data_IF_055778457288
#
_entry.id   IF_055778457288
#
_cell.length_a   1.000
_cell.length_b   1.000
_cell.length_c   1.000
_cell.angle_alpha   90.00
_cell.angle_beta   90.00
_cell.angle_gamma   90.00
#
_symmetry.space_group_name_H-M   'P 1'
#
loop_
_entity.id
_entity.type
_entity.pdbx_description
1 polymer ?
#
# COMPACT_ATOMS: atom_id res chain seq x y z
N UNK A 1 -12.63 6.66 -31.14
CA UNK A 1 -13.26 8.32 -30.56
C UNK A 1 -12.37 9.24 -31.75
N UNK A 2 -13.43 9.76 -31.97
CA UNK A 2 -12.94 10.85 -33.46
C UNK A 2 -11.73 12.09 -32.58
N UNK A 3 -10.71 12.42 -33.45
CA UNK A 3 -9.55 13.41 -33.08
C UNK A 3 -9.80 14.25 -32.35
N UNK A 4 -11.22 15.17 -32.70
CA UNK A 4 -11.48 16.50 -31.87
C UNK A 4 -11.94 16.27 -30.04
N UNK A 5 -12.76 15.05 -30.39
CA UNK A 5 -13.27 14.50 -29.08
C UNK A 5 -11.95 13.65 -27.89
N UNK A 6 -10.64 13.61 -29.22
CA UNK A 6 -9.33 12.69 -27.94
C UNK A 6 -9.09 13.88 -27.86
N UNK A 7 -8.39 15.25 -28.64
CA UNK A 7 -7.83 16.15 -28.30
C UNK A 7 -8.85 17.40 -27.16
N UNK A 8 -9.94 17.03 -27.11
CA UNK A 8 -10.93 17.96 -26.11
C UNK A 8 -11.15 17.11 -24.42
N UNK A 9 -11.21 15.82 -24.44
CA UNK A 9 -11.41 14.59 -23.20
C UNK A 9 -9.66 14.70 -22.88
N UNK A 10 -8.58 14.04 -23.83
CA UNK A 10 -7.63 14.01 -23.24
C UNK A 10 -6.74 14.79 -23.22
N UNK A 11 -6.64 15.92 -23.44
CA UNK A 11 -5.79 17.25 -22.99
C UNK A 11 -5.67 17.15 -21.50
N UNK A 12 -4.43 16.84 -20.90
CA UNK A 12 -4.05 16.78 -19.77
C UNK A 12 -4.02 18.09 -19.36
N UNK A 13 -5.15 19.02 -18.94
CA UNK A 13 -5.06 20.46 -18.93
C UNK A 13 -5.06 20.32 -16.91
N UNK A 14 -3.90 21.28 -16.58
CA UNK A 14 -4.14 21.43 -15.15
C UNK A 14 -5.64 21.59 -14.17
N UNK A 15 -6.15 22.40 -14.91
CA UNK A 15 -7.56 22.82 -14.53
C UNK A 15 -8.48 22.60 -15.53
N UNK A 16 -9.39 21.53 -15.64
CA UNK A 16 -10.49 21.28 -16.89
C UNK A 16 -11.82 21.81 -16.97
N UNK A 17 -12.42 22.70 -17.32
CA UNK A 17 -13.54 23.38 -17.18
C UNK A 17 -14.83 22.30 -18.43
N UNK A 18 -15.83 22.06 -17.73
CA UNK A 18 -16.48 21.59 -19.40
C UNK A 18 -16.41 20.17 -19.36
N UNK A 19 -15.46 19.33 -19.05
CA UNK A 19 -15.22 18.23 -19.35
C UNK A 19 -16.15 17.28 -18.37
N UNK A 20 -17.40 17.25 -18.90
CA UNK A 20 -18.39 15.97 -18.31
C UNK A 20 -18.50 14.46 -18.32
N UNK A 21 -17.79 14.20 -19.39
CA UNK A 21 -17.74 12.80 -19.68
C UNK A 21 -16.21 12.76 -19.40
N UNK A 22 -16.26 11.05 -18.96
CA UNK A 22 -14.87 10.24 -18.93
C UNK A 22 -14.91 9.34 -20.05
N UNK A 23 -13.68 9.06 -20.72
CA UNK A 23 -13.30 8.10 -21.82
C UNK A 23 -12.31 7.30 -20.97
N UNK A 24 -12.69 6.02 -21.29
CA UNK A 24 -11.48 4.38 -21.16
C UNK A 24 -11.65 3.85 -21.95
N UNK A 25 -10.40 4.14 -22.44
CA UNK A 25 -10.01 3.46 -23.53
C UNK A 25 -9.39 2.30 -22.95
N UNK A 26 -9.45 0.59 -23.61
CA UNK A 26 -9.12 -0.79 -22.70
C UNK A 26 -8.05 -1.35 -23.80
N UNK A 27 -7.49 -2.48 -22.55
CA UNK A 27 -6.87 -3.09 -24.21
C UNK A 27 -6.72 -4.36 -23.02
N UNK A 28 -6.65 -5.41 -23.64
CA UNK A 28 -6.55 -6.70 -22.36
C UNK A 28 -5.64 -7.71 -23.36
N UNK A 29 -4.66 -7.92 -22.41
CA UNK A 29 -3.43 -8.89 -23.12
C UNK A 29 -3.82 -10.06 -22.26
N UNK A 30 -3.41 -11.04 -23.16
CA UNK A 30 -2.93 -12.65 -22.17
C UNK A 30 -1.58 -12.40 -21.89
N UNK A 31 -0.63 -12.87 -20.51
CA UNK A 31 0.33 -12.77 -20.09
C UNK A 31 0.95 -14.29 -20.39
N UNK A 32 1.46 -14.65 -21.65
CA UNK A 32 2.11 -15.70 -22.02
C UNK A 32 3.55 -15.29 -22.73
N UNK A 33 4.01 -16.60 -22.46
CA UNK A 33 5.75 -16.36 -22.66
C UNK A 33 5.99 -15.17 -23.78
N UNK A 34 7.35 -14.71 -23.45
CA UNK A 34 8.06 -13.68 -24.63
C UNK A 34 7.41 -12.36 -25.44
N UNK A 35 6.16 -12.55 -25.31
CA UNK A 35 4.99 -11.17 -25.95
C UNK A 35 3.18 -11.40 -25.91
N UNK A 36 3.54 -10.15 -25.56
CA UNK A 36 2.08 -9.94 -24.98
C UNK A 36 0.62 -9.88 -26.23
N UNK A 37 -0.08 -11.28 -25.76
CA UNK A 37 -1.20 -11.27 -27.01
C UNK A 37 -2.04 -10.64 -27.02
N UNK A 38 -2.96 -9.42 -27.76
CA UNK A 38 -3.70 -8.56 -27.45
C UNK A 38 -5.06 -9.01 -27.81
N UNK A 39 -6.19 -9.11 -26.85
CA UNK A 39 -6.90 -9.97 -26.95
C UNK A 39 -8.33 -9.49 -27.55
N UNK A 40 -9.23 -8.39 -26.32
CA UNK A 40 -10.06 -7.58 -26.74
C UNK A 40 -9.08 -5.98 -26.33
N UNK A 41 -9.87 -5.27 -26.79
CA UNK A 41 -9.56 -3.51 -26.72
C UNK A 41 -10.77 -3.21 -27.04
N UNK A 42 -10.97 -1.86 -26.45
CA UNK A 42 -12.37 -1.06 -26.69
C UNK A 42 -12.01 0.55 -26.49
N UNK A 43 -13.20 0.98 -26.19
CA UNK A 43 -13.28 2.36 -25.26
C UNK A 43 -15.06 2.19 -24.78
N UNK A 44 -14.73 2.73 -23.25
CA UNK A 44 -15.74 2.77 -22.58
C UNK A 44 -16.12 4.48 -22.44
N UNK A 45 -17.47 5.00 -22.48
CA UNK A 45 -17.89 6.59 -22.16
C UNK A 45 -18.99 6.48 -20.78
N UNK A 46 -18.97 7.73 -19.88
CA UNK A 46 -20.13 8.09 -19.14
C UNK A 46 -21.37 7.57 -19.70
N UNK A 47 -22.32 6.35 -19.80
CA UNK A 47 -23.63 6.61 -19.93
C UNK A 47 -24.63 6.56 -19.18
N UNK A 48 -25.85 7.56 -19.33
CA UNK A 48 -26.68 7.88 -18.02
C UNK A 48 -25.61 8.43 -17.32
N UNK A 49 -25.97 7.76 -16.04
CA UNK A 49 -25.45 7.73 -14.08
C UNK A 49 -24.61 6.51 -14.35
N UNK A 50 -24.05 6.19 -15.22
CA UNK A 50 -22.95 5.10 -15.00
C UNK A 50 -21.45 5.80 -15.66
N UNK A 51 -20.75 5.42 -14.63
CA UNK A 51 -19.40 6.27 -15.04
C UNK A 51 -18.44 5.04 -15.97
N UNK A 52 -17.91 5.36 -16.40
CA UNK A 52 -16.71 4.58 -17.79
C UNK A 52 -15.94 3.28 -17.03
N UNK A 53 -16.05 3.02 -15.81
CA UNK A 53 -15.23 2.37 -15.57
C UNK A 53 -16.25 1.25 -14.75
N UNK A 54 -17.12 1.74 -14.65
CA UNK A 54 -18.46 -0.19 -14.12
C UNK A 54 -19.31 -0.20 -15.16
N UNK A 55 -18.85 0.46 -16.56
CA UNK A 55 -19.63 0.37 -17.42
C UNK A 55 -18.37 -0.98 -18.15
N UNK A 56 -17.20 -0.59 -18.51
CA UNK A 56 -16.28 -1.88 -18.36
C UNK A 56 -16.04 -3.07 -17.25
N UNK A 57 -16.58 -3.30 -16.24
CA UNK A 57 -16.53 -4.13 -15.51
C UNK A 57 -17.57 -4.69 -15.48
N UNK A 58 -18.87 -4.09 -16.14
CA UNK A 58 -19.98 -5.04 -15.89
C UNK A 58 -19.76 -5.73 -17.92
N UNK A 59 -19.18 -5.29 -18.19
CA UNK A 59 -19.26 -5.60 -19.90
C UNK A 59 -17.77 -6.91 -19.72
N UNK A 60 -16.51 -6.84 -18.88
CA UNK A 60 -15.75 -7.65 -18.50
C UNK A 60 -16.00 -8.84 -18.44
N UNK A 61 -16.89 -8.32 -16.63
CA UNK A 61 -17.43 -9.95 -16.57
C UNK A 61 -18.23 -10.79 -16.95
N UNK A 62 -19.56 -10.14 -17.90
CA UNK A 62 -20.71 -10.44 -18.77
C UNK A 62 -19.81 -11.33 -19.55
N UNK A 63 -18.72 -10.62 -20.62
CA UNK A 63 -18.58 -10.93 -22.07
C UNK A 63 -16.94 -11.84 -21.94
N UNK A 64 -16.12 -11.43 -21.10
CA UNK A 64 -14.91 -11.71 -21.06
C UNK A 64 -14.70 -13.06 -20.03
N UNK A 65 -14.93 -12.39 -18.61
CA UNK A 65 -14.44 -13.58 -17.68
C UNK A 65 -15.45 -14.89 -17.93
N UNK A 66 -16.41 -15.04 -18.74
CA UNK A 66 -17.36 -15.92 -18.84
C UNK A 66 -16.57 -17.25 -20.28
N UNK A 67 -15.55 -16.28 -20.99
CA UNK A 67 -14.91 -16.97 -21.82
C UNK A 67 -13.55 -17.46 -21.61
N UNK A 68 -13.25 -16.65 -20.91
CA UNK A 68 -12.05 -16.87 -20.71
C UNK A 68 -11.22 -17.95 -19.34
N UNK A 69 -10.26 -19.02 -19.51
CA UNK A 69 -10.12 -19.94 -18.83
C UNK A 69 -9.45 -19.78 -17.21
N UNK A 70 -10.25 -20.36 -16.17
CA UNK A 70 -9.66 -19.56 -14.73
C UNK A 70 -8.00 -19.89 -14.34
N UNK A 71 -7.59 -20.52 -14.97
CA UNK A 71 -5.80 -20.82 -15.32
C UNK A 71 -4.89 -19.79 -15.74
N UNK A 72 -5.60 -18.24 -16.78
CA UNK A 72 -4.65 -17.63 -17.79
C UNK A 72 -4.25 -16.60 -17.03
N UNK A 73 -3.33 -16.28 -16.97
CA UNK A 73 -3.31 -14.53 -16.65
C UNK A 73 -3.53 -13.67 -17.31
N UNK A 74 -4.06 -12.52 -17.15
CA UNK A 74 -4.06 -11.53 -17.80
C UNK A 74 -4.01 -9.83 -17.49
N UNK A 75 -3.56 -9.21 -18.63
CA UNK A 75 -3.12 -8.13 -17.97
C UNK A 75 -4.26 -6.95 -18.67
N UNK A 76 -5.20 -5.65 -17.80
CA UNK A 76 -5.28 -4.65 -18.16
C UNK A 76 -4.85 -3.48 -18.33
N UNK A 77 -5.35 -2.97 -19.47
CA UNK A 77 -4.60 -1.10 -19.24
C UNK A 77 -5.53 -0.85 -19.90
N UNK A 78 -5.84 0.71 -18.92
CA UNK A 78 -6.93 1.98 -19.70
C UNK A 78 -6.30 2.68 -19.24
N UNK A 79 -6.25 3.62 -20.52
CA UNK A 79 -6.25 4.92 -20.83
C UNK A 79 -7.34 5.92 -20.70
N UNK A 80 -7.26 6.58 -19.11
CA UNK A 80 -8.35 7.46 -18.93
C UNK A 80 -8.18 9.09 -19.15
N UNK A 81 -9.08 9.47 -19.66
CA UNK A 81 -9.63 11.19 -19.63
C UNK A 81 -9.63 11.51 -18.04
N UNK A 82 -9.77 11.12 -16.60
CA UNK A 82 -10.25 11.42 -15.73
C UNK A 82 -9.80 10.43 -15.15
N UNK A 83 -8.76 10.02 -13.54
CA UNK A 83 -8.60 9.42 -12.66
C UNK A 83 -10.16 8.82 -12.10
N UNK A 84 -10.15 7.52 -12.02
CA UNK A 84 -11.39 6.93 -11.12
C UNK A 84 -12.14 8.15 -9.94
N UNK A 85 -12.92 8.38 -9.81
CA UNK A 85 -13.93 8.75 -8.89
C UNK A 85 -13.86 7.33 -7.50
N UNK A 86 -14.07 7.70 -6.09
CA UNK A 86 -13.99 6.95 -5.17
C UNK A 86 -14.70 5.94 -5.22
N UNK A 87 -15.75 6.05 -5.30
CA UNK A 87 -17.06 4.82 -5.71
C UNK A 87 -16.15 3.88 -6.47
N UNK A 88 -15.90 4.62 -8.16
CA UNK A 88 -15.83 3.68 -8.83
C UNK A 88 -14.25 2.78 -8.58
N UNK A 89 -13.20 3.65 -7.93
CA UNK A 89 -12.07 3.29 -7.12
C UNK A 89 -12.68 1.72 -6.62
N UNK A 90 -13.65 2.16 -5.42
CA UNK A 90 -13.96 0.93 -4.69
C UNK A 90 -14.63 -0.45 -5.08
N UNK A 91 -14.93 -0.17 -6.43
CA UNK A 91 -15.79 -1.20 -7.43
C UNK A 91 -14.74 -2.07 -7.59
N UNK A 92 -13.40 -1.53 -8.53
CA UNK A 92 -12.45 -1.92 -8.94
C UNK A 92 -11.69 -2.56 -8.02
N UNK A 93 -11.27 -1.95 -6.90
CA UNK A 93 -10.66 -2.37 -5.82
C UNK A 93 -11.48 -4.15 -5.51
N UNK A 94 -12.89 -4.25 -5.16
CA UNK A 94 -13.41 -5.31 -4.93
C UNK A 94 -13.53 -6.09 -6.09
N UNK A 95 -13.25 -5.74 -7.20
CA UNK A 95 -12.58 -6.61 -8.71
C UNK A 95 -11.26 -7.15 -8.52
N UNK A 96 -10.33 -6.42 -8.29
CA UNK A 96 -9.13 -6.81 -8.22
C UNK A 96 -8.60 -8.44 -7.01
N UNK A 97 -9.55 -7.80 -6.01
CA UNK A 97 -9.51 -8.43 -4.61
C UNK A 97 -10.42 -10.22 -4.96
N UNK A 98 -10.82 -10.12 -6.24
CA UNK A 98 -11.62 -11.43 -6.48
C UNK A 98 -11.07 -12.14 -7.39
N UNK A 99 -10.22 -11.64 -8.30
CA UNK A 99 -9.23 -12.19 -9.51
C UNK A 99 -8.18 -11.86 -9.15
N UNK A 100 -7.32 -12.64 -8.46
CA UNK A 100 -5.61 -12.69 -8.51
C UNK A 100 -5.08 -13.17 -9.78
N UNK A 101 -5.49 -13.47 -10.91
CA UNK A 101 -4.82 -13.82 -12.09
C UNK A 101 -5.33 -12.07 -13.39
N UNK A 102 -5.51 -11.65 -12.80
CA UNK A 102 -5.37 -10.34 -13.73
C UNK A 102 -4.37 -9.10 -12.62
N UNK A 103 -3.71 -8.61 -13.60
CA UNK A 103 -2.99 -7.30 -13.30
C UNK A 103 -3.49 -5.85 -14.04
N UNK A 104 -3.77 -4.96 -13.08
CA UNK A 104 -4.39 -3.87 -13.75
C UNK A 104 -3.51 -2.63 -13.72
N UNK A 105 -3.53 -1.81 -15.12
CA UNK A 105 -3.02 -0.97 -15.22
C UNK A 105 -3.81 0.63 -15.65
N UNK A 106 -3.53 1.81 -14.82
CA UNK A 106 -4.20 2.84 -14.93
C UNK A 106 -4.11 3.90 -15.59
N UNK A 107 -4.04 4.56 -16.13
CA UNK A 107 -3.20 5.69 -17.15
C UNK A 107 -3.90 6.82 -16.93
N UNK A 108 -3.67 7.84 -16.35
CA UNK A 108 -5.14 8.79 -16.17
C UNK A 108 -4.57 10.29 -16.91
N UNK A 109 -5.19 10.84 -18.02
CA UNK A 109 -4.61 12.16 -18.48
C UNK A 109 -5.31 13.34 -17.28
N UNK A 110 -5.80 12.81 -16.54
CA UNK A 110 -5.87 14.04 -15.33
C UNK A 110 -6.32 13.30 -14.25
N UNK A 111 -5.93 14.18 -13.30
CA UNK A 111 -6.90 13.23 -11.75
C UNK A 111 -8.03 13.95 -11.35
N UNK A 112 -8.84 12.82 -10.78
CA UNK A 112 -9.91 13.73 -11.11
C UNK A 112 -10.26 13.89 -9.31
N UNK A 113 -10.69 15.39 -8.83
CA UNK A 113 -11.16 15.89 -7.64
C UNK A 113 -10.04 15.50 -6.83
N UNK A 114 -8.66 15.62 -6.73
CA UNK A 114 -7.51 15.25 -5.96
C UNK A 114 -7.50 16.14 -4.45
N UNK A 115 -8.36 16.97 -3.83
CA UNK A 115 -8.46 17.57 -3.40
C UNK A 115 -9.58 17.35 -1.96
N UNK A 116 -10.39 15.86 -2.85
CA UNK A 116 -11.15 15.33 -1.69
C UNK A 116 -9.84 13.97 -1.40
N UNK A 117 -10.08 13.77 0.18
CA UNK A 117 -9.64 12.64 0.62
C UNK A 117 -9.69 11.27 0.50
N UNK A 118 -11.49 11.07 0.31
CA UNK A 118 -11.87 9.63 0.03
C UNK A 118 -10.80 9.55 -1.83
N UNK A 119 -11.22 10.09 -2.71
CA UNK A 119 -10.58 9.76 -3.63
C UNK A 119 -8.83 10.03 -3.81
N UNK A 120 -7.97 10.31 -3.27
CA UNK A 120 -6.85 10.51 -2.48
C UNK A 120 -6.73 8.96 -2.05
N UNK A 121 -7.52 8.79 -1.40
CA UNK A 121 -7.61 7.30 -0.24
C UNK A 121 -7.26 5.80 -1.66
N UNK A 122 -8.51 6.37 -1.95
CA UNK A 122 -8.94 5.20 -2.84
C UNK A 122 -7.74 4.67 -4.12
N UNK A 123 -7.51 5.73 -5.01
CA UNK A 123 -6.24 5.97 -5.33
C UNK A 123 -4.52 5.31 -4.59
N UNK A 124 -4.82 5.40 -3.48
CA UNK A 124 -4.08 4.37 -3.59
C UNK A 124 -4.18 3.51 -2.62
N UNK A 125 -5.32 2.94 -2.08
CA UNK A 125 -5.68 1.19 -2.19
C UNK A 125 -5.62 0.55 -3.36
N UNK A 126 -5.70 0.72 -4.38
CA UNK A 126 -5.75 0.89 -6.29
C UNK A 126 -4.00 0.16 -6.13
N UNK A 127 -3.19 0.82 -5.77
CA UNK A 127 -1.87 0.77 -5.63
C UNK A 127 -1.74 -0.40 -4.65
N UNK A 128 -1.91 -0.09 -3.39
CA UNK A 128 -1.66 -1.53 -2.34
C UNK A 128 -2.28 -2.89 -3.12
N UNK A 129 -3.54 -3.11 -4.02
CA UNK A 129 -4.31 -4.13 -4.75
C UNK A 129 -3.26 -4.68 -5.76
N UNK A 130 -2.16 -3.77 -5.79
CA UNK A 130 -1.50 -4.41 -7.11
C UNK A 130 -1.45 -4.00 -8.50
N UNK A 131 -2.64 -2.59 -8.72
CA UNK A 131 -2.62 -2.01 -9.48
C UNK A 131 -1.88 -0.96 -9.70
N UNK A 132 -1.08 -1.02 -11.01
CA UNK A 132 -0.36 0.16 -11.60
C UNK A 132 -0.99 1.36 -12.11
N UNK A 133 -0.67 2.97 -11.23
CA UNK A 133 -1.44 4.03 -11.30
C UNK A 133 -0.29 4.63 -11.82
N UNK A 134 -0.78 5.57 -12.57
CA UNK A 134 -0.17 6.60 -13.34
C UNK A 134 -0.37 7.45 -14.48
N UNK A 135 0.11 9.00 -14.11
CA UNK A 135 -0.01 9.92 -15.55
C UNK A 135 0.00 9.84 -16.80
N UNK A 136 -0.80 9.92 -17.49
CA UNK A 136 -0.48 9.54 -18.86
C UNK A 136 0.71 10.72 -19.51
N UNK A 137 1.91 9.88 -20.29
CA UNK A 137 2.94 10.73 -20.53
C UNK A 137 2.79 11.03 -22.26
N UNK A 138 4.03 11.25 -22.64
CA UNK A 138 4.17 11.72 -24.56
C UNK A 138 3.57 9.92 -24.63
N UNK A 139 4.19 8.81 -24.38
CA UNK A 139 4.22 7.79 -24.90
C UNK A 139 2.50 7.31 -24.64
N UNK A 140 2.32 7.05 -23.71
CA UNK A 140 0.94 6.36 -23.14
C UNK A 140 -0.30 7.38 -23.95
N UNK A 141 -0.26 8.34 -24.57
CA UNK A 141 -0.91 9.65 -25.50
C UNK A 141 -0.38 9.25 -26.97
N UNK A 142 0.53 8.52 -27.50
CA UNK A 142 0.77 7.98 -28.95
C UNK A 142 0.21 6.70 -28.88
N UNK A 143 0.15 5.92 -27.58
CA UNK A 143 -0.47 4.34 -28.09
C UNK A 143 -1.75 4.52 -27.80
N UNK A 144 -2.49 5.20 -27.30
CA UNK A 144 -3.62 5.28 -26.60
C UNK A 144 -4.57 6.36 -28.58
N UNK A 145 -3.58 7.39 -28.80
CA UNK A 145 -4.00 7.99 -30.26
C UNK A 145 -4.09 6.92 -31.20
N UNK A 146 -2.76 6.00 -31.36
CA UNK A 146 -2.90 4.78 -32.76
C UNK A 146 -3.72 3.77 -32.77
N UNK A 147 -4.07 3.78 -31.25
CA UNK A 147 -4.87 2.20 -30.90
C UNK A 147 -6.77 2.93 -31.23
N UNK A 148 -7.18 3.90 -30.51
CA UNK A 148 -8.50 4.36 -29.58
C UNK A 148 -8.80 5.60 -30.75
N UNK A 149 -8.20 6.45 -31.47
CA UNK A 149 -8.81 7.63 -32.83
C UNK A 149 -8.33 7.07 -33.55
N UNK A 150 -9.62 7.23 -34.24
CA UNK A 150 -9.91 7.55 -35.59
C UNK A 150 -9.03 8.85 -36.62
N UNK A 151 -7.77 8.31 -36.70
CA UNK A 151 -6.89 9.18 -36.75
C UNK A 151 -6.29 9.82 -38.71
N UNK A 152 -6.93 8.52 -39.29
CA UNK A 152 -7.10 8.79 -40.75
C UNK A 152 -5.40 9.02 -41.20
N UNK A 153 -4.63 7.71 -40.44
CA UNK A 153 -3.19 7.53 -40.81
C UNK A 153 -2.27 8.84 -40.16
N UNK A 154 -2.88 9.85 -39.60
CA UNK A 154 -2.01 10.82 -38.86
C UNK A 154 -1.62 10.67 -37.74
N UNK A 155 -0.22 11.24 -37.55
CA UNK A 155 0.56 10.78 -36.28
C UNK A 155 -0.05 11.80 -35.13
N UNK A 156 0.00 11.24 -33.89
CA UNK A 156 -0.11 12.23 -32.37
C UNK A 156 1.01 13.50 -32.41
N UNK A 157 -0.04 14.64 -32.50
CA UNK A 157 0.70 15.82 -32.11
C UNK A 157 0.71 16.33 -31.25
N UNK A 158 1.41 16.42 -30.17
CA UNK A 158 1.79 17.03 -28.56
C UNK A 158 0.52 18.49 -28.66
N UNK A 159 0.14 18.99 -27.63
CA UNK A 159 -0.47 19.89 -27.45
C UNK A 159 0.38 20.79 -26.48
N UNK A 160 0.24 21.78 -26.78
CA UNK A 160 1.29 23.54 -25.94
C UNK A 160 1.27 22.95 -24.23
N UNK A 161 2.04 23.02 -23.76
CA UNK A 161 2.67 22.36 -22.25
C UNK A 161 2.08 21.09 -22.02
N UNK A 162 2.07 19.86 -22.75
CA UNK A 162 1.67 18.61 -22.65
C UNK A 162 3.01 17.82 -21.44
N UNK A 163 4.25 17.87 -22.17
CA UNK A 163 5.24 17.74 -20.76
C UNK A 163 5.16 18.74 -19.62
N UNK A 164 5.23 19.34 -19.66
CA UNK A 164 4.52 20.35 -18.28
C UNK A 164 3.31 19.74 -17.66
N UNK A 165 2.59 19.52 -17.87
CA UNK A 165 0.93 19.39 -17.57
C UNK A 165 1.45 18.12 -16.81
N UNK A 166 1.74 17.11 -17.71
CA UNK A 166 2.06 15.56 -17.18
C UNK A 166 3.38 15.67 -16.01
N UNK A 167 4.62 16.79 -16.14
CA UNK A 167 4.98 16.41 -14.88
C UNK A 167 3.91 17.04 -13.50
N UNK A 168 3.34 18.20 -14.10
CA UNK A 168 2.18 18.79 -12.76
C UNK A 168 1.58 17.58 -12.16
N UNK A 169 0.67 16.46 -13.25
CA UNK A 169 -0.40 15.80 -12.74
C UNK A 169 0.75 14.46 -12.15
N UNK A 170 1.84 14.01 -12.46
CA UNK A 170 2.54 12.72 -11.89
C UNK A 170 3.01 13.09 -10.74
N UNK A 171 3.73 14.72 -10.17
CA UNK A 171 3.86 15.31 -9.29
C UNK A 171 2.66 14.87 -8.04
N UNK A 172 1.68 15.70 -8.53
CA UNK A 172 0.41 15.45 -7.69
C UNK A 172 0.04 14.22 -7.25
N UNK A 173 0.07 13.19 -7.96
CA UNK A 173 -0.23 11.65 -8.08
C UNK A 173 1.16 10.76 -7.07
N UNK A 174 2.38 11.52 -6.91
CA UNK A 174 3.07 10.65 -6.37
C UNK A 174 3.18 11.44 -5.21
N UNK A 175 2.99 12.09 -4.83
CA UNK A 175 2.38 12.76 -3.69
C UNK A 175 1.13 12.57 -2.93
N UNK A 176 -0.01 11.77 -3.79
CA UNK A 176 -0.91 11.02 -3.03
C UNK A 176 -0.69 9.90 -2.59
N UNK A 177 0.43 8.82 -3.74
CA UNK A 177 0.77 7.44 -3.18
C UNK A 177 1.50 7.88 -2.42
N UNK A 178 2.90 8.70 -1.80
CA UNK A 178 3.68 9.05 -1.09
C UNK A 178 3.33 8.87 0.42
N UNK A 179 1.58 9.18 0.34
CA UNK A 179 0.67 9.31 1.54
C UNK A 179 -0.01 7.68 1.73
N UNK A 180 0.09 6.94 1.00
CA UNK A 180 -0.14 5.28 1.03
C UNK A 180 0.71 4.72 1.92
N UNK A 181 1.71 5.24 2.38
CA UNK A 181 2.91 4.85 3.58
C UNK A 181 2.26 5.48 4.48
N UNK A 182 1.16 6.42 4.91
CA UNK A 182 0.64 7.03 5.77
C UNK A 182 -0.51 6.48 6.91
N UNK A 183 -0.96 6.58 7.66
CA UNK A 183 -1.81 6.21 8.57
C UNK A 183 -2.77 7.54 8.45
N UNK A 184 -4.15 7.89 8.70
CA UNK A 184 -4.82 8.79 9.24
C UNK A 184 -4.67 9.47 10.63
N UNK A 185 -4.62 10.57 11.45
CA UNK A 185 -4.94 10.08 13.04
C UNK A 185 -5.88 9.60 13.62
N UNK A 186 -7.04 9.15 13.21
CA UNK A 186 -8.36 7.98 13.77
C UNK A 186 -7.67 6.61 13.96
N UNK A 187 -7.04 6.48 12.54
CA UNK A 187 -6.37 4.86 12.60
C UNK A 187 -5.11 4.85 13.43
N UNK A 188 -4.87 5.81 13.37
CA UNK A 188 -3.10 5.97 14.76
C UNK A 188 -3.83 5.50 15.81
N UNK A 189 -4.69 6.72 16.67
CA UNK A 189 -5.29 6.36 17.60
C UNK A 189 -6.26 5.28 17.99
N UNK A 190 -6.70 4.48 16.83
CA UNK A 190 -7.70 3.61 17.17
C UNK A 190 -7.00 2.07 17.48
N UNK A 191 -5.95 2.06 16.49
CA UNK A 191 -5.30 0.97 16.27
C UNK A 191 -4.16 0.74 17.30
N UNK A 192 -3.16 1.81 17.63
CA UNK A 192 -2.24 1.74 18.33
C UNK A 192 -2.08 1.92 19.55
N UNK A 193 -3.39 2.32 20.00
CA UNK A 193 -3.49 2.66 21.47
C UNK A 193 -3.44 1.38 22.69
N UNK A 194 -2.75 1.31 23.54
CA UNK A 194 -1.99 0.58 24.37
C UNK A 194 -2.84 -0.10 25.50
N UNK A 195 -4.15 0.65 25.92
CA UNK A 195 -4.90 0.11 26.46
C UNK A 195 -5.91 -0.69 26.15
N UNK A 196 -6.21 -1.71 26.62
CA UNK A 196 -7.82 -2.72 26.48
C UNK A 196 -9.02 -1.95 26.98
N UNK A 197 -9.21 -1.29 26.02
CA UNK A 197 -10.86 -1.11 26.52
C UNK A 197 -11.97 -1.62 25.75
N UNK A 198 -12.61 -2.86 26.73
CA UNK A 198 -13.64 -3.56 25.90
C UNK A 198 -14.30 -2.76 24.93
N UNK A 199 -15.03 -2.01 25.25
CA UNK A 199 -15.81 -1.00 24.13
C UNK A 199 -15.02 -0.46 23.08
N UNK A 200 -14.15 -0.44 23.05
CA UNK A 200 -13.52 0.23 21.27
C UNK A 200 -13.16 -0.67 20.93
N UNK A 201 -12.77 -2.24 21.01
CA UNK A 201 -13.26 -3.51 20.51
C UNK A 201 -14.32 -3.52 19.71
N UNK A 202 -15.25 -3.03 20.22
CA UNK A 202 -16.72 -3.59 19.91
C UNK A 202 -17.35 -2.77 18.22
N UNK A 203 -16.69 -1.41 18.59
CA UNK A 203 -16.82 -0.06 17.39
C UNK A 203 -16.13 -0.06 16.13
N UNK A 204 -14.27 -0.13 16.72
CA UNK A 204 -13.75 -0.24 15.76
C UNK A 204 -13.29 -1.99 15.93
N UNK A 205 -12.95 -2.64 14.84
CA UNK A 205 -12.38 -4.15 14.67
C UNK A 205 -10.86 -3.95 14.46
N UNK A 206 -10.51 -3.87 15.53
CA UNK A 206 -8.61 -3.88 15.71
C UNK A 206 -8.30 -4.66 15.02
N UNK A 207 -7.02 -4.11 14.18
CA UNK A 207 -6.61 -4.93 13.08
C UNK A 207 -5.36 -5.19 13.14
N UNK A 208 -4.52 -6.00 12.72
CA UNK A 208 -3.01 -5.99 12.92
C UNK A 208 -2.47 -5.12 11.94
N UNK A 209 -1.92 -3.91 12.45
CA UNK A 209 -0.95 -3.16 11.60
C UNK A 209 0.42 -3.05 11.81
N UNK A 210 1.36 -2.96 10.78
CA UNK A 210 2.78 -3.25 10.58
C UNK A 210 3.41 -1.86 9.93
N UNK A 211 3.72 -0.78 10.62
CA UNK A 211 4.44 0.26 9.51
C UNK A 211 6.05 -0.20 10.03
N UNK A 212 6.31 0.18 8.95
CA UNK A 212 7.98 -0.34 8.83
C UNK A 212 8.82 0.62 8.41
N UNK A 213 9.99 1.01 8.82
CA UNK A 213 11.22 2.19 8.33
C UNK A 213 12.66 1.12 7.96
N UNK A 214 12.85 1.48 6.53
CA UNK A 214 14.38 0.77 6.27
C UNK A 214 15.16 1.52 5.86
N UNK A 215 16.41 1.41 6.68
CA UNK A 215 17.48 2.20 6.43
C UNK A 215 18.64 1.96 5.71
N UNK A 216 19.18 2.31 4.70
CA UNK A 216 19.80 2.03 3.88
C UNK A 216 21.75 3.04 4.41
N UNK A 217 22.36 2.22 4.41
CA UNK A 217 23.40 3.09 4.82
C UNK A 217 24.30 3.57 3.53
N UNK A 218 23.80 4.31 2.55
CA UNK A 218 23.86 4.71 1.38
C UNK A 218 23.93 6.26 1.15
N UNK A 219 22.92 6.71 2.23
CA UNK A 219 22.66 8.21 2.28
C UNK A 219 21.20 8.43 1.84
N UNK A 220 19.92 6.98 1.10
CA UNK A 220 19.17 7.68 0.74
C UNK A 220 18.22 7.71 1.88
N UNK A 221 16.95 7.99 1.07
CA UNK A 221 15.98 8.60 2.32
C UNK A 221 15.39 7.33 2.65
N UNK A 222 15.09 6.81 3.99
CA UNK A 222 14.50 6.00 4.20
C UNK A 222 13.27 5.69 3.71
N UNK A 223 12.98 4.25 3.16
CA UNK A 223 12.41 3.67 2.62
C UNK A 223 11.37 3.31 3.54
N UNK A 224 9.94 3.62 3.83
CA UNK A 224 8.40 4.06 4.76
C UNK A 224 7.20 2.95 3.97
N UNK A 225 6.66 2.36 5.07
CA UNK A 225 5.29 1.94 4.49
C UNK A 225 4.53 0.87 5.58
N UNK A 226 3.46 1.17 5.61
CA UNK A 226 2.51 0.58 6.52
C UNK A 226 1.19 -0.51 5.73
N UNK A 227 1.25 -1.74 6.80
CA UNK A 227 0.49 -3.01 6.53
C UNK A 227 -0.20 -3.23 6.68
N UNK A 228 -1.26 -3.68 6.44
CA UNK A 228 -2.85 -3.59 7.15
C UNK A 228 -2.98 -5.43 6.72
N UNK A 229 -3.48 -6.28 8.06
CA UNK A 229 -3.76 -7.66 8.05
C UNK A 229 -5.70 -7.73 7.84
N UNK A 230 -6.31 -8.48 6.49
CA UNK A 230 -7.45 -8.28 6.62
C UNK A 230 -7.95 -9.43 7.34
N UNK A 231 -8.91 -9.57 8.10
CA UNK A 231 -9.69 -11.02 8.44
C UNK A 231 -10.10 -11.88 7.78
N UNK A 232 -9.73 -13.11 7.83
CA UNK A 232 -9.33 -14.39 7.03
C UNK A 232 -8.50 -14.35 5.87
N UNK A 233 -7.19 -13.32 5.72
CA UNK A 233 -6.07 -13.47 4.69
C UNK A 233 -4.56 -13.34 5.60
N UNK A 234 -3.26 -13.24 5.29
CA UNK A 234 -2.33 -12.98 5.63
C UNK A 234 -2.14 -12.15 6.27
N UNK A 235 -1.23 -12.31 8.05
CA UNK A 235 -0.61 -11.68 8.70
C UNK A 235 0.13 -10.59 8.33
N UNK A 236 0.06 -9.07 8.55
CA UNK A 236 0.43 -7.95 8.52
C UNK A 236 2.33 -8.35 8.53
N UNK A 237 3.00 -9.37 8.93
CA UNK A 237 4.00 -9.62 9.56
C UNK A 237 4.76 -10.29 7.93
N UNK A 238 3.44 -11.51 7.27
CA UNK A 238 3.98 -12.10 6.25
C UNK A 238 4.13 -11.14 5.15
N UNK A 239 2.88 -10.39 4.97
CA UNK A 239 2.82 -9.56 3.97
C UNK A 239 4.51 -8.52 4.15
N UNK A 240 5.00 -8.64 5.29
CA UNK A 240 6.14 -7.45 5.10
C UNK A 240 7.17 -8.34 4.72
N UNK A 241 7.25 -9.99 5.39
CA UNK A 241 8.08 -10.21 4.89
C UNK A 241 8.35 -10.80 3.07
N UNK A 242 6.86 -10.99 2.47
CA UNK A 242 6.85 -11.44 1.36
C UNK A 242 7.78 -10.06 0.40
N UNK A 243 7.46 -8.62 1.19
CA UNK A 243 7.84 -7.62 0.35
C UNK A 243 9.10 -7.96 0.54
N UNK A 244 9.64 -7.60 1.71
CA UNK A 244 11.01 -7.31 2.46
C UNK A 244 11.88 -8.65 1.28
N UNK A 245 11.38 -9.82 0.97
CA UNK A 245 12.15 -10.83 -0.01
C UNK A 245 12.32 -10.51 -1.27
N UNK A 246 11.48 -9.89 -1.77
CA UNK A 246 11.34 -8.89 -3.62
C UNK A 246 12.14 -7.79 -3.42
N UNK A 247 13.27 -7.41 -2.36
CA UNK A 247 13.80 -6.16 -2.61
C UNK A 247 15.45 -6.90 -2.90
N UNK A 248 15.94 -6.27 -3.57
CA UNK A 248 17.39 -6.69 -3.24
C UNK A 248 18.07 -5.96 -2.33
N UNK A 249 17.91 -5.83 -1.60
CA UNK A 249 18.47 -5.08 0.13
C UNK A 249 20.29 -5.50 0.25
N UNK A 250 21.18 -4.52 0.78
CA UNK A 250 22.52 -4.71 1.44
C UNK A 250 22.27 -4.40 2.72
N UNK A 251 23.44 -4.31 3.50
CA UNK A 251 23.46 -3.99 5.23
C UNK A 251 22.24 -2.58 5.09
N UNK A 252 21.02 -3.56 5.86
CA UNK A 252 20.46 -1.92 6.16
C UNK A 252 19.47 -2.64 7.80
N UNK A 253 19.02 -1.07 8.24
CA UNK A 253 18.46 -1.50 9.21
C UNK A 253 16.59 -1.41 9.12
N UNK A 254 15.90 -2.49 9.75
CA UNK A 254 14.53 -2.13 9.35
C UNK A 254 13.80 -1.98 11.10
N UNK A 255 13.19 -0.82 11.22
CA UNK A 255 12.46 -0.80 12.31
C UNK A 255 10.86 -1.09 11.97
N UNK A 256 10.46 -1.90 12.96
CA UNK A 256 8.62 -2.25 12.80
C UNK A 256 7.83 -1.60 14.04
N UNK A 257 6.96 -1.12 13.76
CA UNK A 257 6.09 -0.88 14.57
C UNK A 257 4.50 -1.42 14.57
N UNK A 258 4.47 -2.59 15.11
CA UNK A 258 3.35 -3.24 15.32
C UNK A 258 1.95 -2.82 15.95
N UNK A 259 0.87 -3.35 15.93
CA UNK A 259 -0.04 -3.24 17.07
C UNK A 259 -0.46 -3.97 17.69
N UNK A 260 0.05 -5.41 17.77
CA UNK A 260 0.51 -6.45 18.60
C UNK A 260 1.79 -7.43 18.24
N UNK A 261 2.09 -8.09 19.60
CA UNK A 261 3.44 -9.01 19.05
C UNK A 261 3.05 -9.65 17.88
N UNK A 262 4.09 -10.58 17.37
CA UNK A 262 3.63 -11.57 16.40
C UNK A 262 3.25 -12.73 17.17
N UNK A 263 2.68 -13.32 15.94
CA UNK A 263 1.88 -14.79 16.86
C UNK A 263 2.92 -15.48 16.64
N UNK A 264 3.00 -17.02 16.76
CA UNK A 264 3.91 -17.96 16.90
C UNK A 264 4.61 -18.18 15.64
N UNK A 265 3.72 -18.36 14.45
CA UNK A 265 3.81 -18.22 12.77
C UNK A 265 4.75 -17.50 12.33
N UNK A 266 3.94 -16.34 12.73
CA UNK A 266 4.64 -15.08 12.29
C UNK A 266 6.21 -15.06 12.83
N UNK A 267 6.29 -14.94 14.05
CA UNK A 267 7.55 -14.93 14.98
C UNK A 267 8.70 -16.08 14.13
N UNK A 268 8.42 -17.68 13.82
CA UNK A 268 8.82 -18.42 13.37
C UNK A 268 9.56 -17.90 11.88
N UNK A 269 8.79 -17.26 11.59
CA UNK A 269 9.27 -16.67 9.97
C UNK A 269 10.14 -15.56 9.65
N UNK A 270 9.91 -14.58 11.12
CA UNK A 270 11.11 -13.31 10.67
C UNK A 270 12.06 -13.88 11.49
N UNK A 271 12.61 -15.38 12.19
CA UNK A 271 13.02 -15.48 12.90
C UNK A 271 14.43 -16.26 11.79
N UNK A 272 13.39 -17.19 10.65
CA UNK A 272 13.63 -17.74 9.90
C UNK A 272 14.90 -16.64 8.56
N UNK A 273 13.84 -15.81 8.56
CA UNK A 273 14.11 -14.81 6.94
C UNK A 273 15.37 -14.14 8.18
N UNK A 274 15.41 -13.94 9.32
CA UNK A 274 16.69 -13.02 9.87
C UNK A 274 18.01 -14.15 10.49
N UNK A 275 17.78 -15.57 10.25
CA UNK A 275 18.94 -16.52 9.61
C UNK A 275 19.38 -16.47 8.74
N UNK A 276 18.52 -16.11 7.63
CA UNK A 276 18.78 -16.51 5.94
C UNK A 276 19.79 -15.01 5.84
N UNK A 277 19.42 -13.62 6.63
CA UNK A 277 19.92 -12.45 6.32
C UNK A 277 20.97 -11.97 7.83
N UNK A 278 21.43 -12.58 7.87
CA UNK A 278 22.69 -12.12 8.83
C UNK A 278 23.07 -10.86 8.88
N UNK A 279 23.01 -10.35 7.61
CA UNK A 279 23.44 -8.86 7.60
C UNK A 279 22.80 -7.88 8.08
N UNK A 280 21.28 -7.63 7.87
CA UNK A 280 19.80 -7.57 8.47
C UNK A 280 19.64 -7.05 10.05
N UNK A 281 19.70 -5.68 10.28
CA UNK A 281 19.32 -5.21 11.44
C UNK A 281 17.86 -5.20 11.81
N UNK A 282 17.13 -5.66 12.30
CA UNK A 282 15.65 -5.83 12.48
C UNK A 282 15.44 -5.38 13.62
N UNK A 283 14.45 -4.39 14.09
CA UNK A 283 14.31 -4.13 15.74
C UNK A 283 12.26 -3.82 14.86
N UNK A 284 11.88 -4.55 16.41
CA UNK A 284 10.20 -4.97 16.39
C UNK A 284 10.10 -3.89 17.73
N UNK A 285 8.98 -2.97 17.56
CA UNK A 285 8.56 -2.03 18.48
C UNK A 285 7.00 -2.32 18.54
N UNK A 286 6.58 -3.31 19.36
CA UNK A 286 5.36 -3.62 19.71
C UNK A 286 4.55 -2.90 20.56
N UNK A 287 3.12 -1.94 20.17
CA UNK A 287 2.01 -1.65 21.31
C UNK A 287 2.03 -2.10 22.48
N UNK A 288 1.44 -3.83 21.73
CA UNK A 288 0.39 -4.59 22.99
C UNK A 288 1.02 -6.20 22.52
N UNK A 289 1.23 -7.05 23.85
CA UNK A 289 1.60 -8.02 23.75
C UNK A 289 0.34 -9.51 23.17
N UNK A 290 0.87 -9.92 21.90
CA UNK A 290 -0.63 -10.75 21.86
C UNK A 290 -0.44 -12.17 22.30
N UNK A 291 -1.60 -12.73 23.08
CA UNK A 291 -1.81 -14.34 23.87
C UNK A 291 -0.30 -14.53 24.29
N UNK A 292 0.15 -13.36 25.27
CA UNK A 292 1.28 -13.26 25.91
C UNK A 292 1.16 -14.40 27.37
N UNK A 293 0.34 -14.97 27.47
CA UNK A 293 -0.31 -15.60 28.72
C UNK A 293 0.07 -17.37 27.95
N UNK A 294 -0.03 -17.01 26.63
CA UNK A 294 0.25 -18.69 26.44
C UNK A 294 1.25 -18.72 26.18
N UNK A 295 2.21 -20.17 26.39
CA UNK A 295 3.47 -20.82 26.24
C UNK A 295 3.34 -20.88 24.42
N UNK A 296 3.06 -20.92 23.51
CA UNK A 296 3.40 -21.32 21.91
C UNK A 296 3.59 -19.34 21.86
N UNK A 297 3.07 -18.70 22.57
CA UNK A 297 3.53 -17.41 21.75
C UNK A 297 4.47 -16.60 22.52
N UNK A 298 4.80 -17.14 23.51
CA UNK A 298 6.23 -16.91 24.21
C UNK A 298 7.09 -17.51 23.49
N UNK A 299 6.81 -18.66 23.66
CA UNK A 299 8.27 -19.42 22.60
C UNK A 299 8.67 -18.91 20.78
N UNK A 300 7.05 -18.30 20.43
CA UNK A 300 7.25 -17.35 19.54
C UNK A 300 8.33 -16.14 19.80
N UNK A 301 7.90 -15.71 20.41
CA UNK A 301 9.08 -14.21 21.07
C UNK A 301 10.77 -14.14 21.21
N UNK A 302 10.54 -15.81 22.17
CA UNK A 302 11.99 -16.50 22.27
C UNK A 302 12.69 -16.87 21.15
N UNK A 303 11.94 -16.96 20.17
CA UNK A 303 12.66 -17.58 18.71
C UNK A 303 13.16 -16.17 18.15
N UNK A 304 12.46 -15.12 18.53
CA UNK A 304 12.95 -13.87 17.58
C UNK A 304 14.49 -13.19 18.25
N UNK A 305 14.14 -13.41 19.76
CA UNK A 305 15.55 -12.91 20.30
C UNK A 305 16.31 -14.01 20.20
N UNK A 306 16.22 -15.03 20.28
CA UNK A 306 17.39 -16.27 19.76
C UNK A 306 18.15 -16.04 18.24
N UNK A 307 17.34 -15.70 17.56
CA UNK A 307 17.73 -15.10 15.94
C UNK A 307 18.41 -13.65 16.18
N UNK A 308 18.53 -12.98 17.02
CA UNK A 308 19.34 -11.91 17.29
C UNK A 308 18.41 -10.40 16.51
N UNK A 309 16.82 -10.84 16.59
CA UNK A 309 15.89 -9.59 16.18
C UNK A 309 15.48 -9.12 17.83
N UNK A 310 15.64 -7.83 17.69
CA UNK A 310 15.69 -6.54 18.81
C UNK A 310 13.68 -6.94 19.10
N UNK A 311 13.22 -7.07 20.34
CA UNK A 311 11.36 -7.50 20.15
C UNK A 311 11.20 -6.60 21.89
N UNK A 312 10.63 -5.35 21.36
CA UNK A 312 10.66 -4.39 22.60
C UNK A 312 8.66 -3.92 22.58
N UNK A 313 8.64 -2.99 24.32
CA UNK A 313 7.36 -2.55 23.48
C UNK A 313 7.45 -1.26 23.60
N UNK A 314 6.63 -0.71 22.71
CA UNK A 314 6.80 0.95 22.24
C UNK A 314 6.17 1.92 23.56
N UNK A 315 7.35 2.46 23.48
CA UNK A 315 6.64 3.86 24.62
C UNK A 315 6.70 4.87 24.08
N UNK A 316 7.08 6.36 24.45
CA UNK A 316 6.80 7.39 24.78
C UNK A 316 7.11 8.06 23.33
N UNK A 317 8.46 7.66 22.99
CA UNK A 317 9.60 7.63 21.87
C UNK A 317 8.95 7.08 20.60
N UNK A 318 8.77 5.94 21.11
CA UNK A 318 8.25 5.12 19.76
C UNK A 318 6.79 5.43 19.09
N UNK A 319 6.20 5.48 19.87
CA UNK A 319 4.91 6.26 19.59
C UNK A 319 5.02 7.53 18.90
N UNK A 320 5.95 8.25 19.45
CA UNK A 320 6.13 9.76 18.09
C UNK A 320 6.76 9.35 17.48
N UNK A 321 7.87 8.68 17.26
CA UNK A 321 8.45 8.13 16.04
C UNK A 321 7.58 8.15 14.89
N UNK A 322 6.86 6.65 15.46
CA UNK A 322 5.61 6.30 14.72
C UNK A 322 5.27 6.97 13.95
N UNK A 323 4.10 7.78 14.93
CA UNK A 323 3.39 9.08 14.52
C UNK A 323 3.97 10.31 12.98
N UNK A 324 5.17 10.43 13.83
CA UNK A 324 5.81 11.23 12.80
C UNK A 324 6.43 10.89 11.29
N UNK A 325 6.76 9.23 11.20
CA UNK A 325 7.10 9.21 10.14
C UNK A 325 6.10 8.16 9.72
N UNK A 326 5.06 7.54 10.19
CA UNK A 326 3.90 7.34 9.43
C UNK A 326 2.39 7.39 9.29
N UNK A 327 1.60 8.89 10.45
CA UNK A 327 0.66 9.25 10.12
C UNK A 327 0.79 10.35 9.25
N UNK A 328 -0.51 10.74 8.46
CA UNK A 328 -0.10 11.97 7.91
C UNK A 328 -0.98 13.41 8.77
N UNK A 329 0.09 13.85 10.12
CA UNK A 329 -0.54 14.72 10.94
C UNK A 329 -0.87 15.93 10.74
N UNK A 330 -2.00 16.62 11.30
CA UNK A 330 -2.06 18.13 11.37
C UNK A 330 -1.29 18.59 12.29
N UNK A 331 -1.22 17.84 13.19
CA UNK A 331 -0.28 18.53 14.50
C UNK A 331 0.51 17.10 15.45
N UNK A 332 1.30 18.06 16.61
CA UNK A 332 1.96 17.06 17.14
C UNK A 332 1.41 15.85 17.72
N UNK A 333 1.84 14.67 17.96
CA UNK A 333 1.46 13.15 18.81
C UNK A 333 0.89 13.93 19.86
N UNK A 334 -0.18 13.53 20.33
CA UNK A 334 -0.91 13.84 21.98
C UNK A 334 -0.65 12.09 22.57
N UNK A 335 0.05 12.30 23.76
CA UNK A 335 -0.17 10.79 24.17
C UNK A 335 -1.28 10.82 25.02
N UNK A 336 -1.98 9.56 24.71
CA UNK A 336 -3.40 9.61 25.73
C UNK A 336 -3.03 9.46 27.08
N UNK A 337 -3.59 9.42 27.68
CA UNK A 337 -3.84 9.53 29.33
C UNK A 337 -3.41 7.80 30.00
N UNK A 338 -2.60 7.71 30.41
CA UNK A 338 -1.81 6.66 30.52
C UNK A 338 -0.92 5.40 30.14
N UNK A 339 -0.93 6.25 28.63
CA UNK A 339 0.34 5.37 27.80
C UNK A 339 1.70 4.99 28.06
N UNK A 340 2.22 5.47 29.37
CA UNK A 340 3.37 5.70 29.69
C UNK A 340 3.08 5.00 30.75
N UNK A 341 2.98 4.75 31.49
CA UNK A 341 2.03 3.96 32.72
C UNK A 341 2.11 2.09 32.24
N UNK A 342 1.51 1.99 31.18
CA UNK A 342 0.59 0.84 30.34
C UNK A 342 2.06 0.51 29.70
N UNK A 343 2.67 1.28 29.02
CA UNK A 343 3.70 0.93 27.94
C UNK A 343 4.80 -0.05 29.48
N UNK A 344 5.20 1.39 30.36
CA UNK A 344 5.96 0.28 31.72
C UNK A 344 5.38 -1.30 32.17
N UNK A 345 4.30 -1.00 32.51
CA UNK A 345 4.05 -2.43 32.61
C UNK A 345 3.91 -3.49 31.56
N UNK A 346 3.94 -3.45 30.43
CA UNK A 346 3.75 -4.07 29.33
C UNK A 346 4.94 -4.50 29.40
N UNK A 347 5.94 -3.67 29.02
CA UNK A 347 7.60 -3.84 29.23
C UNK A 347 8.15 -4.90 30.31
N UNK A 348 7.14 -4.49 31.41
CA UNK A 348 7.98 -5.23 32.76
C UNK A 348 7.13 -6.99 32.27
N UNK A 349 6.06 -6.89 31.53
CA UNK A 349 5.70 -8.84 31.17
C UNK A 349 6.53 -8.72 30.32
N UNK A 350 7.34 -8.26 29.45
CA UNK A 350 7.70 -8.58 28.38
C UNK A 350 9.37 -9.35 28.71
N UNK A 351 9.81 -8.68 29.72
CA UNK A 351 10.93 -8.73 30.76
C UNK A 351 10.87 -9.88 31.25
N UNK A 352 9.66 -10.48 32.26
CA UNK A 352 9.26 -11.33 32.84
C UNK A 352 9.28 -12.92 31.75
N UNK A 353 8.62 -12.41 30.60
CA UNK A 353 9.07 -13.85 29.43
C UNK A 353 10.39 -13.95 29.22
N UNK A 354 10.72 -12.75 28.88
CA UNK A 354 12.18 -12.90 28.38
C UNK A 354 13.10 -13.97 29.48
N UNK A 355 13.30 -13.91 31.04
CA UNK A 355 13.52 -13.79 31.58
C UNK A 355 13.10 -15.55 31.86
N UNK A 356 11.88 -15.49 32.18
CA UNK A 356 11.68 -17.44 31.83
C UNK A 356 11.74 -18.28 31.23
N UNK A 357 12.47 -17.58 29.85
CA UNK A 357 13.63 -18.86 29.08
C UNK A 357 14.77 -18.55 29.05
N UNK A 358 15.60 -18.11 30.20
CA UNK A 358 16.55 -17.77 30.40
C UNK A 358 17.11 -17.11 29.58
N UNK A 359 17.16 -16.42 28.94
CA UNK A 359 17.55 -15.25 28.32
C UNK A 359 17.90 -13.66 28.35
N UNK A 360 18.66 -13.86 29.73
CA UNK A 360 18.88 -12.95 30.92
C UNK A 360 20.47 -12.18 30.22
N UNK A 361 20.99 -12.84 29.38
CA UNK A 361 22.48 -12.02 28.79
C UNK A 361 22.07 -11.39 27.97
N UNK A 362 21.25 -11.50 27.51
CA UNK A 362 20.81 -10.59 25.79
C UNK A 362 19.90 -9.47 26.26
N UNK A 363 20.13 -9.21 27.01
CA UNK A 363 19.62 -7.72 27.94
C UNK A 363 21.42 -6.97 28.04
N UNK A 364 22.06 -7.35 28.05
CA UNK A 364 23.56 -6.38 28.50
C UNK A 364 24.12 -6.05 27.12
N UNK A 365 24.18 -6.59 25.75
CA UNK A 365 24.96 -6.37 24.77
C UNK A 365 24.65 -4.85 24.10
N UNK A 366 23.19 -4.54 24.69
CA UNK A 366 22.38 -3.88 23.79
C UNK A 366 22.62 -2.25 24.42
N UNK A 367 22.41 -1.95 25.86
CA UNK A 367 22.58 -0.73 26.24
C UNK A 367 23.98 0.26 26.31
N UNK A 368 24.69 -0.56 25.31
CA UNK A 368 25.76 -0.05 24.78
C UNK A 368 26.30 0.84 23.64
N UNK A 369 25.01 1.15 22.71
CA UNK A 369 25.21 1.41 21.83
C UNK A 369 24.32 2.86 21.10
N UNK A 370 23.75 3.63 22.37
CA UNK A 370 23.67 5.00 22.62
C UNK A 370 24.96 5.79 23.41
N UNK A 371 25.46 6.11 22.37
CA UNK A 371 26.64 7.10 22.81
C UNK A 371 27.65 6.85 21.79
N UNK A 372 28.15 7.43 20.69
CA UNK A 372 29.27 7.51 20.29
C UNK A 372 28.90 8.37 18.99
#
# INVERSE_FOLDING_TARGET
ISQETFKFHFKNLRYAIDRKDTFLCYEVTRKDCDSPVSLHHGVFKNKDNIHAEICFLYWFHDKVLKVLSPREEFKITWYMSWSPCFECAEQVLRFLATHHNLSLDIFSSRLYNIRDPENQQNLCRLVQEGAQVAAMDLYEFKKCWKKFVDNGGRRFRPWKKLLTNFRYQDSKLQEILRRVHLLSEEEFYSQFYNQRVKHLCYYHGMKPYLCYQLEQFNGQAPLKGCLLSEKGKQHAEILFLDKIRSMELSQVIITCYLTWSPCPNCAWQLAAFKRDRPDLILHIYTSRLYFHWKRPFQKGLCSLWQSGILVDVMDLPQFTDCWTNFVNPKRPFWPWKGLEIISRRTQRRLHRIKESWGLQDLVNDFGNLQLG
#
